data_IF_485729433129
#
_entry.id   IF_485729433129
#
_cell.length_a   1.000
_cell.length_b   1.000
_cell.length_c   1.000
_cell.angle_alpha   90.00
_cell.angle_beta   90.00
_cell.angle_gamma   90.00
#
_symmetry.space_group_name_H-M   'P 1'
#
loop_
_entity.id
_entity.type
_entity.pdbx_description
1 polymer ?
#
# COMPACT_ATOMS: atom_id res chain seq x y z
N UNK A 1 -28.24 11.55 -18.60
CA UNK A 1 -28.62 10.91 -17.91
C UNK A 1 -28.40 11.30 -16.50
N UNK A 2 -28.29 12.72 -16.59
CA UNK A 2 -29.06 13.21 -14.86
C UNK A 2 -30.57 12.92 -14.46
N UNK A 3 -31.24 12.72 -15.46
CA UNK A 3 -32.95 12.66 -15.12
C UNK A 3 -33.00 11.44 -14.33
N UNK A 4 -32.18 10.15 -13.87
CA UNK A 4 -32.43 9.00 -13.21
C UNK A 4 -32.14 9.86 -11.69
N UNK A 5 -31.26 10.71 -11.76
CA UNK A 5 -30.86 10.86 -9.60
C UNK A 5 -32.21 11.92 -9.34
N UNK A 6 -32.39 12.80 -10.64
CA UNK A 6 -34.17 13.30 -10.07
C UNK A 6 -35.02 12.57 -9.32
N UNK A 7 -35.75 11.65 -10.11
CA UNK A 7 -36.32 10.52 -9.74
C UNK A 7 -36.32 9.75 -8.09
N UNK A 8 -34.95 9.87 -7.83
CA UNK A 8 -34.77 9.02 -6.66
C UNK A 8 -35.05 10.17 -5.57
N UNK A 9 -34.90 11.22 -5.76
CA UNK A 9 -35.20 12.20 -4.99
C UNK A 9 -36.72 12.35 -4.88
N UNK A 10 -37.39 12.28 -5.76
CA UNK A 10 -38.72 12.29 -6.16
C UNK A 10 -40.14 11.29 -5.48
N UNK A 11 -39.46 10.02 -5.13
CA UNK A 11 -39.59 8.78 -4.61
C UNK A 11 -40.29 9.53 -3.51
N UNK A 12 -39.95 10.28 -2.71
CA UNK A 12 -40.12 10.16 -0.75
C UNK A 12 -41.06 11.14 -0.17
N UNK A 13 -41.80 11.97 -1.61
CA UNK A 13 -42.49 13.32 -0.58
C UNK A 13 -43.26 13.44 -1.15
N UNK A 14 -44.74 12.78 -1.31
CA UNK A 14 -45.91 12.99 -1.41
C UNK A 14 -46.81 13.34 0.38
N UNK A 15 -45.95 14.75 0.81
CA UNK A 15 -46.29 15.39 1.59
C UNK A 15 -45.68 16.30 2.27
N UNK A 16 -46.37 17.46 1.62
CA UNK A 16 -45.52 19.56 2.10
C UNK A 16 -44.18 19.32 2.20
N UNK A 17 -44.06 20.53 2.17
CA UNK A 17 -42.86 21.31 1.46
C UNK A 17 -42.30 21.52 2.93
N UNK A 18 -41.68 20.64 3.42
CA UNK A 18 -40.58 20.75 4.52
C UNK A 18 -39.30 21.67 4.12
N UNK A 19 -39.05 22.79 3.88
CA UNK A 19 -38.28 23.66 3.31
C UNK A 19 -36.96 23.08 4.46
N UNK A 20 -35.82 22.19 4.00
CA UNK A 20 -34.71 21.67 5.02
C UNK A 20 -33.98 23.04 4.98
N UNK A 21 -33.59 23.52 6.16
CA UNK A 21 -32.92 24.98 6.21
C UNK A 21 -31.31 24.12 6.16
N UNK A 22 -30.40 25.11 5.07
CA UNK A 22 -29.34 24.78 4.80
C UNK A 22 -28.37 24.67 5.81
N UNK A 23 -28.86 24.49 7.27
CA UNK A 23 -27.88 24.41 8.24
C UNK A 23 -28.17 23.14 8.89
N UNK A 24 -28.61 21.72 8.62
CA UNK A 24 -28.68 20.06 8.86
C UNK A 24 -27.61 20.05 8.01
N UNK A 25 -26.78 19.70 8.12
CA UNK A 25 -25.95 18.87 7.25
C UNK A 25 -26.21 17.55 7.63
N UNK A 26 -27.46 16.93 6.31
CA UNK A 26 -27.76 15.61 7.15
C UNK A 26 -26.60 14.40 7.04
N UNK A 27 -26.62 13.36 7.53
CA UNK A 27 -26.33 12.48 7.53
C UNK A 27 -25.90 11.10 6.16
N UNK A 28 -24.88 11.28 5.57
CA UNK A 28 -24.44 11.17 4.04
C UNK A 28 -25.52 8.86 4.38
N UNK A 29 -25.75 8.80 6.02
CA UNK A 29 -25.87 7.41 6.63
C UNK A 29 -27.49 7.14 5.94
N UNK A 30 -28.16 8.58 5.73
CA UNK A 30 -29.48 8.19 5.36
C UNK A 30 -29.32 7.83 4.36
N UNK A 31 -28.63 8.01 3.37
CA UNK A 31 -28.69 7.43 1.70
C UNK A 31 -28.07 5.89 1.75
N UNK A 32 -28.77 5.20 1.23
CA UNK A 32 -28.56 3.42 0.52
C UNK A 32 -27.47 3.43 0.95
N UNK A 33 -26.89 2.23 1.35
CA UNK A 33 -25.17 1.90 1.31
C UNK A 33 -25.15 1.37 -0.36
N UNK A 34 -26.09 1.18 -1.22
CA UNK A 34 -26.01 0.39 -2.75
C UNK A 34 -25.54 1.67 -3.41
N UNK A 35 -26.57 2.75 -2.83
CA UNK A 35 -26.44 4.45 -3.63
C UNK A 35 -24.98 5.02 -3.62
N UNK A 36 -24.51 4.94 -2.46
CA UNK A 36 -23.03 5.36 -1.86
C UNK A 36 -22.31 4.91 -2.57
N UNK A 37 -22.05 3.00 -2.60
CA UNK A 37 -20.85 2.77 -3.27
C UNK A 37 -21.10 2.69 -4.42
N UNK A 38 -21.91 2.69 -5.47
CA UNK A 38 -22.69 2.82 -7.08
C UNK A 38 -22.76 3.75 -7.49
N UNK A 39 -23.25 4.75 -7.13
CA UNK A 39 -23.76 6.23 -7.29
C UNK A 39 -22.70 7.33 -6.82
N UNK A 40 -21.87 7.61 -5.48
CA UNK A 40 -21.62 8.63 -5.05
C UNK A 40 -19.92 8.50 -5.15
N UNK A 41 -19.63 7.05 -4.35
CA UNK A 41 -18.34 7.47 -4.30
C UNK A 41 -17.48 6.82 -5.64
N UNK A 42 -18.14 6.68 -6.68
CA UNK A 42 -17.29 6.69 -8.13
C UNK A 42 -17.41 8.50 -8.82
N UNK A 43 -18.28 9.30 -8.34
CA UNK A 43 -17.78 10.31 -8.52
C UNK A 43 -16.70 11.20 -7.68
N UNK A 44 -16.04 10.88 -6.23
CA UNK A 44 -15.69 11.61 -5.37
C UNK A 44 -14.04 11.24 -5.74
N UNK A 45 -13.49 12.27 -6.03
CA UNK A 45 -11.73 12.00 -5.57
C UNK A 45 -11.50 11.67 -4.09
N UNK A 46 -9.68 10.98 -4.39
CA UNK A 46 -8.99 10.80 -3.21
C UNK A 46 -9.24 11.37 -2.29
N UNK A 47 -9.11 13.37 -2.11
CA UNK A 47 -9.41 13.59 -0.85
C UNK A 47 -10.86 13.69 -0.18
N UNK A 48 -11.89 13.95 -0.94
CA UNK A 48 -13.03 13.54 -0.67
C UNK A 48 -13.50 12.06 -0.26
N UNK A 49 -13.12 11.21 -0.88
CA UNK A 49 -13.24 9.81 0.11
C UNK A 49 -13.13 9.59 1.24
N UNK A 50 -11.51 10.11 1.23
CA UNK A 50 -10.66 10.45 2.78
C UNK A 50 -11.55 10.97 3.78
N UNK A 51 -12.19 11.97 3.33
CA UNK A 51 -12.62 13.06 4.32
C UNK A 51 -13.97 12.39 4.70
N UNK A 52 -14.93 11.61 3.84
CA UNK A 52 -16.02 11.04 3.87
C UNK A 52 -15.82 9.72 4.61
N UNK A 53 -14.24 8.88 4.44
CA UNK A 53 -14.16 8.21 5.61
C UNK A 53 -13.46 8.55 6.96
N UNK A 54 -13.66 9.66 6.99
CA UNK A 54 -13.32 10.22 8.52
C UNK A 54 -14.68 10.77 9.27
N UNK A 55 -15.60 10.40 8.66
CA UNK A 55 -17.14 10.88 9.19
C UNK A 55 -17.80 10.36 10.58
N UNK A 56 -17.88 9.04 10.29
CA UNK A 56 -18.25 7.80 11.14
C UNK A 56 -17.30 6.42 10.82
N UNK A 57 -17.89 5.37 11.84
CA UNK A 57 -17.19 4.09 11.90
C UNK A 57 -17.90 3.39 10.47
N UNK A 58 -19.00 3.85 10.14
CA UNK A 58 -19.63 3.27 8.79
C UNK A 58 -19.40 3.52 7.68
N UNK A 59 -19.14 5.23 7.44
CA UNK A 59 -18.73 5.60 6.42
C UNK A 59 -17.11 5.18 5.72
N UNK A 60 -16.35 5.18 7.60
CA UNK A 60 -15.07 4.40 7.10
C UNK A 60 -15.28 3.24 6.79
N UNK A 61 -15.78 2.08 7.12
CA UNK A 61 -16.12 0.46 6.81
C UNK A 61 -16.72 0.57 5.19
N UNK A 62 -17.67 1.95 4.89
CA UNK A 62 -18.38 1.73 3.52
C UNK A 62 -17.55 1.86 2.22
N UNK A 63 -16.36 3.28 3.23
CA UNK A 63 -14.86 3.65 1.75
C UNK A 63 -13.78 2.50 2.03
N UNK A 64 -13.76 1.89 2.86
CA UNK A 64 -13.12 0.73 2.96
C UNK A 64 -13.55 -0.10 1.59
N UNK A 65 -14.96 -0.68 1.81
CA UNK A 65 -15.15 -1.75 0.49
C UNK A 65 -15.54 -1.33 -0.26
N UNK A 66 -14.97 0.25 -0.74
CA UNK A 66 -15.48 0.48 -2.17
C UNK A 66 -13.82 0.82 -2.56
N UNK A 67 -12.94 0.62 -1.77
CA UNK A 67 -11.56 0.85 -2.47
C UNK A 67 -10.90 -0.71 -2.34
N UNK A 68 -11.49 -1.73 -1.66
CA UNK A 68 -10.85 -2.83 -1.83
C UNK A 68 -11.07 -3.59 -2.90
N UNK A 69 -12.18 -2.86 -3.99
CA UNK A 69 -12.77 -3.30 -5.39
C UNK A 69 -11.44 -3.03 -5.89
N UNK A 70 -11.33 -3.99 -6.82
CA UNK A 70 -9.77 -3.64 -7.55
C UNK A 70 -10.29 -2.55 -8.56
N UNK A 71 -11.12 -2.33 -9.50
CA UNK A 71 -11.56 -1.49 -10.14
C UNK A 71 -11.56 -0.08 -10.04
N UNK A 72 -11.97 0.16 -8.81
CA UNK A 72 -12.32 1.29 -8.04
C UNK A 72 -10.90 1.72 -7.27
N UNK A 73 -10.26 0.97 -6.66
CA UNK A 73 -8.75 1.17 -6.10
C UNK A 73 -7.72 1.43 -7.34
N UNK A 74 -7.99 0.98 -9.40
CA UNK A 74 -7.03 1.32 -9.81
C UNK A 74 -7.91 2.48 -10.44
N UNK A 75 -9.05 2.92 -9.72
CA UNK A 75 -9.23 4.46 -10.41
C UNK A 75 -8.71 5.60 -10.05
N UNK A 76 -8.65 5.70 -8.36
CA UNK A 76 -7.98 5.98 -7.43
C UNK A 76 -6.85 6.24 -7.13
N UNK A 77 -5.88 5.05 -7.42
CA UNK A 77 -4.52 4.68 -7.42
C UNK A 77 -4.42 4.45 -5.76
N UNK A 78 -5.55 4.13 -4.86
CA UNK A 78 -5.44 3.63 -3.71
C UNK A 78 -5.83 2.55 -3.34
N UNK A 79 -5.68 1.83 -2.41
CA UNK A 79 -6.68 -0.06 -2.64
C UNK A 79 -6.72 -0.17 -0.86
N UNK A 80 -7.58 -0.29 -0.36
CA UNK A 80 -7.65 -1.04 0.81
C UNK A 80 -7.66 -2.35 1.16
N UNK A 81 -6.55 -2.53 2.55
CA UNK A 81 -6.42 -4.04 2.61
C UNK A 81 -6.79 -4.32 3.86
N UNK A 82 -7.26 -5.42 3.80
CA UNK A 82 -8.18 -5.97 4.93
C UNK A 82 -7.07 -6.70 5.92
N UNK A 83 -8.04 -6.33 7.34
CA UNK A 83 -7.13 -7.24 8.30
C UNK A 83 -6.82 -8.55 7.89
N UNK A 84 -5.65 -9.10 8.37
CA UNK A 84 -5.17 -10.55 7.82
C UNK A 84 -4.77 -10.72 6.89
N UNK A 85 -5.16 -10.02 5.79
CA UNK A 85 -4.59 -10.22 4.18
C UNK A 85 -2.75 -10.22 4.31
N UNK A 86 -2.23 -11.17 3.38
CA UNK A 86 -0.65 -12.23 3.45
C UNK A 86 -0.02 -11.15 2.14
N UNK A 87 0.71 -10.42 2.10
CA UNK A 87 1.35 -9.99 0.80
C UNK A 87 3.17 -10.38 0.76
N UNK A 88 3.79 -10.26 0.02
CA UNK A 88 5.60 -10.27 -0.22
C UNK A 88 5.56 -8.67 -0.17
N UNK A 89 6.73 -8.35 0.87
CA UNK A 89 7.03 -7.35 0.40
C UNK A 89 8.54 -7.03 -0.03
N UNK A 90 9.00 -6.20 -1.05
CA UNK A 90 10.21 -5.91 -1.40
C UNK A 90 10.77 -4.95 -0.85
N UNK A 91 11.69 -4.71 0.02
CA UNK A 91 12.74 -3.18 0.80
C UNK A 91 13.34 -2.94 -0.36
N UNK A 92 14.14 -1.45 -0.29
CA UNK A 92 14.96 -1.13 -0.52
C UNK A 92 15.85 -2.02 -0.96
N UNK A 93 16.74 -1.79 -1.99
CA UNK A 93 18.44 -2.15 -2.08
C UNK A 93 18.64 -1.97 -1.00
N UNK A 94 20.21 -3.03 -0.92
CA UNK A 94 20.84 -2.90 0.52
C UNK A 94 22.31 -2.53 -0.09
N UNK A 95 22.94 -2.69 -0.05
CA UNK A 95 24.17 -2.49 -0.12
C UNK A 95 25.49 -3.81 0.02
N UNK A 96 25.87 -4.29 -1.03
CA UNK A 96 27.08 -5.30 -0.13
C UNK A 96 27.71 -4.78 -0.60
N UNK A 97 28.52 -4.34 -1.18
CA UNK A 97 29.48 -3.38 -1.82
C UNK A 97 29.91 -2.18 -1.23
N UNK A 98 30.50 -1.37 -0.62
CA UNK A 98 30.45 -0.17 -0.26
C UNK A 98 31.62 0.61 -0.80
N UNK A 99 32.35 2.05 -0.76
CA UNK A 99 33.12 2.85 -1.36
C UNK A 99 33.93 2.83 0.42
N UNK A 100 35.21 2.58 -0.40
CA UNK A 100 36.57 2.02 0.59
C UNK A 100 37.42 3.25 0.98
N UNK A 101 37.98 3.48 1.20
CA UNK A 101 38.99 4.54 1.92
C UNK A 101 40.57 4.12 1.69
N UNK A 102 40.14 2.86 1.58
CA UNK A 102 42.04 1.73 1.13
C UNK A 102 42.32 2.02 0.23
N UNK A 103 43.58 2.58 0.22
CA UNK A 103 44.52 2.73 -1.32
C UNK A 103 44.58 1.09 -2.08
N UNK A 104 44.58 0.02 -1.35
CA UNK A 104 44.52 -1.23 -1.75
C UNK A 104 43.05 -1.84 -2.38
N UNK A 105 42.29 -1.13 -2.08
CA UNK A 105 40.81 -1.24 -2.76
C UNK A 105 40.90 -0.33 -3.91
N UNK A 106 41.32 0.65 -4.20
CA UNK A 106 41.40 1.61 -5.45
C UNK A 106 41.89 0.67 -6.15
N UNK A 107 42.91 0.01 -5.84
CA UNK A 107 44.02 -0.64 -6.85
C UNK A 107 43.13 -1.98 -7.19
N UNK A 108 43.09 -2.74 -6.37
CA UNK A 108 42.67 -4.03 -6.71
C UNK A 108 40.66 -4.24 -6.85
N UNK A 109 40.09 -3.68 -5.98
CA UNK A 109 38.60 -3.84 -5.73
C UNK A 109 37.67 -2.49 -6.08
N UNK A 110 38.18 -1.78 -7.18
CA UNK A 110 37.56 -0.73 -8.04
C UNK A 110 37.21 0.34 -7.15
N UNK A 111 37.91 0.38 -6.19
CA UNK A 111 37.47 1.03 -4.82
C UNK A 111 36.51 0.94 -3.92
N UNK A 112 36.04 -0.53 -4.03
CA UNK A 112 34.66 -0.74 -3.38
C UNK A 112 35.25 -1.71 -2.24
N UNK A 113 34.83 -2.05 -1.03
CA UNK A 113 34.76 -2.75 0.29
C UNK A 113 33.54 -3.90 0.17
N UNK A 114 33.76 -5.27 0.34
CA UNK A 114 32.94 -5.88 0.84
C UNK A 114 32.04 -5.79 2.08
N UNK A 115 31.13 -5.65 2.01
CA UNK A 115 30.10 -5.65 3.42
C UNK A 115 28.68 -6.43 3.56
N UNK A 116 29.20 -7.72 4.67
CA UNK A 116 27.64 -8.14 5.12
C UNK A 116 27.04 -6.95 5.64
N UNK A 117 25.45 -7.73 4.95
CA UNK A 117 24.62 -6.52 5.21
C UNK A 117 23.88 -7.21 6.54
N UNK A 118 23.74 -6.49 7.95
CA UNK A 118 23.09 -6.35 8.84
C UNK A 118 21.76 -6.67 8.90
N UNK A 119 21.50 -7.50 9.80
CA UNK A 119 19.96 -7.59 9.79
C UNK A 119 18.88 -5.92 9.97
N UNK A 120 20.24 -5.08 10.90
CA UNK A 120 19.22 -3.92 11.04
C UNK A 120 19.13 -3.30 9.36
N UNK A 121 20.04 -3.59 8.41
CA UNK A 121 20.17 -2.93 7.29
C UNK A 121 18.90 -3.29 6.56
N UNK A 122 18.99 -4.34 6.78
CA UNK A 122 17.27 -5.19 5.77
C UNK A 122 16.34 -4.75 6.32
N UNK A 123 15.80 -4.82 7.92
CA UNK A 123 15.10 -4.04 8.57
C UNK A 123 14.97 -2.42 7.74
N UNK A 124 15.86 -1.46 8.06
CA UNK A 124 16.09 -0.17 7.57
C UNK A 124 15.88 0.22 5.90
N UNK A 125 15.82 -1.08 5.12
CA UNK A 125 15.10 -1.25 3.23
C UNK A 125 13.85 -1.24 3.87
N UNK A 126 12.83 -2.27 4.82
CA UNK A 126 11.85 -1.65 4.94
C UNK A 126 11.34 -0.42 4.95
N UNK A 127 11.39 -0.16 5.99
CA UNK A 127 11.01 0.90 7.10
C UNK A 127 11.43 2.21 5.72
N UNK A 128 12.74 2.69 5.07
CA UNK A 128 12.73 3.49 3.92
C UNK A 128 11.68 3.18 3.03
N UNK A 129 10.91 2.62 2.78
CA UNK A 129 9.95 1.96 1.80
C UNK A 129 10.06 0.62 1.47
N UNK A 130 8.81 -0.18 1.52
CA UNK A 130 8.72 -1.61 0.55
C UNK A 130 7.21 -1.24 -0.11
N UNK A 131 7.82 -2.19 -0.94
CA UNK A 131 6.42 -2.58 -2.11
C UNK A 131 5.86 -4.16 -1.94
N UNK A 132 4.33 -3.67 -1.58
CA UNK A 132 3.96 -5.04 -1.40
C UNK A 132 3.45 -6.06 -2.96
N UNK A 133 3.65 -7.21 -2.95
CA UNK A 133 2.95 -7.93 -3.26
C UNK A 133 2.38 -9.21 -3.33
N UNK A 134 0.92 -9.31 -4.32
CA UNK A 134 0.20 -10.24 -3.96
C UNK A 134 0.81 -11.97 -4.32
N UNK A 135 1.75 -11.71 -5.36
CA UNK A 135 2.76 -13.17 -5.43
C UNK A 135 3.92 -13.09 -5.10
N UNK A 136 4.63 -14.11 -4.81
CA UNK A 136 5.58 -14.51 -3.80
C UNK A 136 7.01 -14.61 -5.34
N UNK A 137 6.59 -15.05 -6.37
CA UNK A 137 7.23 -14.83 -7.84
C UNK A 137 7.24 -13.49 -8.03
N UNK A 138 6.20 -12.81 -8.63
CA UNK A 138 6.12 -11.27 -9.09
C UNK A 138 7.50 -10.45 -7.98
N UNK A 139 7.27 -10.71 -6.75
CA UNK A 139 8.23 -10.20 -5.60
C UNK A 139 9.71 -10.49 -5.97
N UNK A 140 9.78 -11.38 -5.96
CA UNK A 140 11.22 -12.06 -6.26
C UNK A 140 11.57 -11.85 -7.83
N UNK A 141 11.11 -11.53 -9.02
CA UNK A 141 10.86 -10.76 -10.21
C UNK A 141 11.51 -9.92 -9.95
N UNK A 142 11.05 -8.83 -8.79
CA UNK A 142 11.44 -7.56 -8.53
C UNK A 142 12.59 -7.15 -8.02
N UNK A 143 13.03 -8.08 -7.28
CA UNK A 143 14.27 -8.58 -6.33
C UNK A 143 15.50 -8.34 -7.90
N UNK A 144 15.13 -9.66 -8.58
CA UNK A 144 15.94 -9.51 -9.45
C UNK A 144 16.29 -8.63 -10.23
N UNK A 145 15.30 -8.17 -10.68
CA UNK A 145 15.54 -6.59 -11.55
C UNK A 145 15.54 -5.59 -10.89
N UNK A 146 15.87 -5.61 -9.82
CA UNK A 146 16.35 -4.72 -8.46
C UNK A 146 18.02 -4.79 -8.32
N UNK A 147 18.07 -6.12 -8.24
CA UNK A 147 19.84 -6.48 -7.80
C UNK A 147 20.37 -6.25 -8.78
N UNK A 148 21.75 -5.44 -8.47
CA UNK A 148 22.48 -4.71 -9.03
C UNK A 148 23.68 -5.56 -8.82
N UNK A 149 24.37 -5.88 -9.78
CA UNK A 149 25.97 -6.21 -10.23
C UNK A 149 26.58 -5.68 -10.41
N UNK A 150 27.74 -5.78 -10.35
CA UNK A 150 29.13 -4.75 -10.65
C UNK A 150 30.08 -5.78 -11.67
N UNK A 151 31.25 -5.32 -11.81
CA UNK A 151 32.22 -6.00 -12.53
C UNK A 151 32.45 -7.17 -11.91
N UNK A 152 32.58 -8.06 -12.84
CA UNK A 152 32.69 -9.29 -12.54
C UNK A 152 31.58 -10.41 -11.61
N UNK A 153 30.73 -9.70 -11.77
CA UNK A 153 29.27 -10.26 -11.61
C UNK A 153 29.29 -10.26 -9.77
N UNK A 154 30.24 -9.28 -9.41
CA UNK A 154 30.25 -9.03 -8.07
C UNK A 154 28.96 -8.33 -7.36
N UNK A 155 28.14 -8.93 -6.78
CA UNK A 155 26.90 -8.45 -6.05
C UNK A 155 27.39 -7.00 -5.09
N UNK A 156 26.31 -5.86 -5.73
CA UNK A 156 26.56 -4.99 -5.23
C UNK A 156 25.66 -4.24 -4.05
N UNK A 157 24.18 -4.15 -4.76
CA UNK A 157 23.01 -3.96 -3.86
C UNK A 157 21.75 -5.03 -4.42
N UNK A 158 21.23 -5.64 -3.38
CA UNK A 158 20.06 -6.86 -3.52
C UNK A 158 18.92 -6.31 -2.54
N UNK A 159 17.77 -6.12 -2.62
CA UNK A 159 16.78 -5.87 -2.15
C UNK A 159 16.48 -7.29 -1.42
N UNK A 160 15.54 -7.38 -0.16
CA UNK A 160 15.26 -8.62 0.57
C UNK A 160 13.70 -8.11 0.55
N UNK A 161 12.98 -10.13 0.88
CA UNK A 161 12.05 -10.04 0.81
C UNK A 161 11.60 -10.67 2.59
N UNK A 162 10.17 -9.90 2.47
CA UNK A 162 9.25 -10.54 3.92
C UNK A 162 8.22 -10.22 3.64
N UNK A 163 7.83 -11.53 4.48
CA UNK A 163 6.09 -12.01 4.10
C UNK A 163 5.09 -10.73 5.50
N UNK A 164 4.45 -10.05 4.61
CA UNK A 164 3.69 -9.16 5.72
C UNK A 164 2.03 -9.59 5.91
N UNK A 165 1.68 -9.63 7.11
CA UNK A 165 0.40 -9.94 7.48
C UNK A 165 0.07 -8.40 7.69
N UNK A 166 -1.33 -7.93 7.15
CA UNK A 166 -1.94 -6.35 8.17
C UNK A 166 -2.90 -6.62 8.78
N UNK A 167 -2.00 -6.21 10.41
CA UNK A 167 -2.76 -6.18 11.53
C UNK A 167 -3.85 -5.41 11.34
N UNK A 168 -3.93 -4.34 10.95
CA UNK A 168 -5.12 -3.61 11.35
C UNK A 168 -6.07 -3.04 10.02
N UNK A 169 -7.95 -2.63 10.63
CA UNK A 169 -8.38 -2.83 9.60
C UNK A 169 -8.22 -1.56 8.79
N UNK A 170 -8.14 -1.73 7.58
CA UNK A 170 -8.27 -0.81 6.51
C UNK A 170 -6.86 0.06 6.04
N UNK A 171 -5.78 -0.94 6.16
CA UNK A 171 -4.66 0.37 5.98
C UNK A 171 -4.57 0.05 4.11
N UNK A 172 -4.24 1.24 4.13
CA UNK A 172 -4.38 2.21 2.64
C UNK A 172 -2.76 1.81 2.09
N UNK A 173 -3.19 1.24 0.75
CA UNK A 173 -2.14 1.26 0.07
C UNK A 173 -1.73 1.84 -1.08
N UNK A 174 -1.02 2.77 -1.73
CA UNK A 174 -0.78 3.13 -3.29
C UNK A 174 -0.75 2.01 -4.05
N UNK A 175 -0.91 2.29 -5.58
CA UNK A 175 -1.10 1.29 -6.27
C UNK A 175 -0.01 1.74 -7.03
N UNK A 176 0.84 1.65 -7.55
CA UNK A 176 1.94 1.68 -8.84
C UNK A 176 0.94 1.56 -10.10
N UNK A 177 2.06 2.57 -11.05
CA UNK A 177 1.31 2.98 -12.63
C UNK A 177 2.47 2.27 -13.69
N UNK A 178 2.15 1.74 -13.91
CA UNK A 178 3.07 0.81 -15.18
C UNK A 178 2.18 1.66 -16.71
N UNK A 179 2.83 2.25 -17.40
CA UNK A 179 2.75 3.00 -18.26
C UNK A 179 1.27 4.13 -18.52
N UNK A 180 0.15 3.53 -18.60
CA UNK A 180 -1.28 3.71 -18.59
C UNK A 180 -1.99 2.96 -17.85
N UNK A 181 -1.50 2.14 -17.02
CA UNK A 181 -2.51 1.37 -15.96
C UNK A 181 -2.05 0.91 -14.66
N UNK A 182 -3.00 1.01 -14.10
CA UNK A 182 -2.19 0.94 -12.31
C UNK A 182 -1.82 -0.75 -12.38
N UNK A 183 -0.86 -1.21 -11.77
CA UNK A 183 -0.29 -2.61 -11.67
C UNK A 183 -1.35 -2.85 -9.76
N UNK A 184 -1.61 -4.26 -10.13
CA UNK A 184 -2.39 -4.68 -8.46
C UNK A 184 -1.67 -5.81 -8.44
N UNK A 185 -0.90 -6.09 -8.57
CA UNK A 185 0.54 -6.84 -8.13
C UNK A 185 1.47 -6.09 -7.10
N UNK A 186 1.51 -4.76 -7.62
CA UNK A 186 2.69 -4.00 -6.85
C UNK A 186 1.36 -2.67 -6.01
N UNK A 187 2.11 -2.62 -4.59
CA UNK A 187 2.03 -1.55 -3.86
C UNK A 187 2.56 -1.15 -3.11
N UNK A 188 2.85 0.40 -3.26
CA UNK A 188 3.95 1.12 -2.13
C UNK A 188 3.38 1.20 -0.92
N UNK A 189 3.77 1.45 -0.02
CA UNK A 189 3.21 1.96 1.38
C UNK A 189 4.07 2.49 1.96
N UNK A 190 4.12 3.76 2.43
CA UNK A 190 4.63 4.85 3.18
C UNK A 190 5.50 4.63 4.63
N UNK A 191 4.09 3.78 5.25
CA UNK A 191 4.94 3.96 6.43
C UNK A 191 4.31 2.64 7.06
N UNK A 192 5.17 1.67 7.13
CA UNK A 192 4.69 0.07 7.37
C UNK A 192 5.23 -0.24 9.27
N UNK A 193 5.27 1.36 9.68
CA UNK A 193 5.71 1.23 11.49
C UNK A 193 4.29 0.81 12.22
N UNK A 194 3.34 -0.23 11.40
CA UNK A 194 2.33 -0.63 11.87
C UNK A 194 2.08 -2.02 12.06
N UNK A 195 2.81 -2.61 10.68
CA UNK A 195 2.31 -3.90 10.42
C UNK A 195 3.55 -5.26 10.86
N UNK A 196 3.01 -6.09 10.97
CA UNK A 196 3.99 -7.73 11.21
C UNK A 196 4.96 -7.91 10.23
N UNK A 197 6.06 -7.57 10.18
CA UNK A 197 7.10 -8.02 9.14
C UNK A 197 7.27 -9.53 9.55
N UNK A 198 7.53 -10.59 8.74
CA UNK A 198 8.36 -11.97 8.89
C UNK A 198 9.11 -12.13 7.86
N UNK A 199 10.12 -12.09 8.26
CA UNK A 199 11.35 -12.30 6.56
C UNK A 199 11.48 -13.45 6.30
N UNK A 200 11.88 -13.92 4.90
CA UNK A 200 11.92 -15.06 4.70
C UNK A 200 13.00 -15.32 4.32
N UNK A 201 13.94 -15.88 4.56
CA UNK A 201 15.15 -16.74 3.94
C UNK A 201 15.27 -17.46 2.63
N UNK A 202 16.11 -17.34 1.60
CA UNK A 202 16.65 -17.56 0.18
C UNK A 202 16.16 -19.35 0.36
N UNK A 203 16.14 -20.20 1.73
CA UNK A 203 15.54 -21.26 1.66
C UNK A 203 14.74 -21.62 1.99
N UNK A 204 13.61 -21.03 1.97
CA UNK A 204 12.15 -20.99 2.68
C UNK A 204 11.77 -21.42 4.00
N UNK A 205 12.54 -21.08 4.94
CA UNK A 205 12.75 -21.44 6.39
C UNK A 205 12.32 -20.05 6.77
N UNK A 206 10.81 -19.65 7.76
CA UNK A 206 10.70 -18.62 8.07
C UNK A 206 11.17 -18.55 9.27
N UNK A 207 12.06 -17.53 9.87
CA UNK A 207 13.23 -17.22 10.83
C UNK A 207 12.05 -15.76 11.52
N UNK A 208 11.38 -16.14 12.76
CA UNK A 208 11.36 -15.15 13.73
C UNK A 208 9.88 -14.08 13.11
N UNK A 209 9.05 -14.23 14.34
CA UNK A 209 8.10 -13.21 14.26
C UNK A 209 8.85 -12.03 15.27
N UNK A 210 8.40 -10.48 14.86
CA UNK A 210 8.78 -9.46 15.58
C UNK A 210 7.93 -8.94 16.06
N UNK A 211 6.95 -8.63 17.02
CA UNK A 211 5.60 -8.03 16.95
C UNK A 211 6.31 -6.79 17.40
N UNK A 212 6.31 -5.88 16.70
CA UNK A 212 6.68 -3.96 17.02
C UNK A 212 5.06 -3.72 17.52
N UNK A 213 5.14 -3.83 18.65
CA UNK A 213 4.82 -3.04 19.71
C UNK A 213 5.40 -1.46 19.73
N UNK A 214 5.79 -1.20 18.57
CA UNK A 214 6.11 0.08 19.01
C UNK A 214 5.22 0.77 19.03
N UNK A 215 4.93 1.30 20.60
CA UNK A 215 4.02 2.42 21.35
C UNK A 215 5.02 3.50 21.28
N UNK A 216 4.51 4.60 20.50
CA UNK A 216 4.56 6.17 21.34
C UNK A 216 3.15 6.77 20.70
#
# INVERSE_FOLDING_TARGET
>A
MFKKLTNILKGTNANKNIVIPYNQNGTLLLIQKEVLLNELFPFLDLKSLLRVRTLSRELFDLVNLYLEKEVNAKKIGVIALSKDSKFYAVGKGVAHKVRSDSIWNAIFNDGLQDVEPTLANIIDSFIAGATLFKSKETAKEKINSQTFFGKNQALYIKPYLAEVTIKKDATLAKLDRDGLRYNTEKMSIQHINESCIEYIEDNGNSVMSKANTLGK
#
